data_IF_636029482084
#
_entry.id   IF_636029482084
#
_cell.length_a   1.000
_cell.length_b   1.000
_cell.length_c   1.000
_cell.angle_alpha   90.00
_cell.angle_beta   90.00
_cell.angle_gamma   90.00
#
_symmetry.space_group_name_H-M   'P 1'
#
loop_
_entity.id
_entity.type
_entity.pdbx_description
1 polymer ?
#
# COMPACT_ATOMS: atom_id res chain seq x y z
N UNK A 1 -21.19 -3.93 -61.45
CA UNK A 1 -22.03 -4.93 -60.35
C UNK A 1 -21.07 -6.12 -59.39
N UNK A 2 -19.80 -5.64 -59.32
CA UNK A 2 -19.26 -6.77 -58.98
C UNK A 2 -17.84 -6.64 -57.67
N UNK A 3 -18.11 -4.75 -57.84
CA UNK A 3 -17.00 -4.24 -56.48
C UNK A 3 -18.01 -3.92 -55.30
N UNK A 4 -19.11 -4.21 -55.13
CA UNK A 4 -19.59 -3.89 -53.69
C UNK A 4 -19.47 -5.32 -53.07
N UNK A 5 -19.64 -6.71 -53.60
CA UNK A 5 -19.85 -8.02 -52.81
C UNK A 5 -18.03 -8.07 -52.05
N UNK A 6 -16.84 -7.74 -53.01
CA UNK A 6 -15.54 -7.55 -52.35
C UNK A 6 -15.96 -7.03 -50.91
N UNK A 7 -16.46 -5.77 -50.34
CA UNK A 7 -16.04 -5.26 -49.47
C UNK A 7 -17.19 -5.80 -48.52
N UNK A 8 -17.92 -6.33 -48.55
CA UNK A 8 -19.02 -6.88 -47.64
C UNK A 8 -17.97 -8.12 -47.63
N UNK A 9 -17.66 -8.95 -47.61
CA UNK A 9 -16.51 -10.38 -47.67
C UNK A 9 -15.71 -9.95 -46.40
N UNK A 10 -14.84 -8.70 -46.74
CA UNK A 10 -14.17 -8.66 -46.13
C UNK A 10 -13.92 -7.93 -44.60
N UNK A 11 -15.47 -7.11 -44.48
CA UNK A 11 -15.99 -6.65 -43.79
C UNK A 11 -16.69 -7.85 -42.62
N UNK A 12 -17.58 -9.03 -43.05
CA UNK A 12 -17.64 -10.29 -42.32
C UNK A 12 -16.48 -10.94 -41.84
N UNK A 13 -15.27 -11.16 -42.44
CA UNK A 13 -14.56 -11.82 -42.13
C UNK A 13 -13.64 -11.14 -40.97
N UNK A 14 -13.20 -9.95 -40.75
CA UNK A 14 -12.94 -8.80 -39.62
C UNK A 14 -14.11 -9.38 -38.45
N UNK A 15 -15.52 -9.32 -38.02
CA UNK A 15 -16.23 -9.54 -37.49
C UNK A 15 -15.98 -10.67 -36.95
N UNK A 16 -15.60 -12.07 -37.64
CA UNK A 16 -15.53 -13.34 -36.55
C UNK A 16 -14.11 -13.61 -36.16
N UNK A 17 -12.50 -12.73 -36.57
CA UNK A 17 -12.07 -12.83 -35.52
C UNK A 17 -12.04 -12.06 -34.36
N UNK A 18 -12.98 -11.33 -34.61
CA UNK A 18 -12.51 -10.44 -32.84
C UNK A 18 -13.33 -11.27 -31.62
N UNK A 19 -14.46 -12.25 -32.06
CA UNK A 19 -14.77 -12.74 -30.83
C UNK A 19 -14.34 -14.47 -29.91
N UNK A 20 -13.50 -14.31 -30.57
CA UNK A 20 -12.27 -15.64 -30.41
C UNK A 20 -11.04 -14.86 -29.44
N UNK A 21 -10.93 -13.18 -28.80
CA UNK A 21 -9.91 -12.86 -28.39
C UNK A 21 -10.68 -12.65 -27.29
N UNK A 22 -12.10 -12.42 -26.75
CA UNK A 22 -12.26 -12.57 -25.42
C UNK A 22 -12.93 -13.66 -25.02
N UNK A 23 -12.79 -14.75 -25.64
CA UNK A 23 -12.98 -16.19 -24.64
C UNK A 23 -11.65 -16.97 -24.00
N UNK A 24 -10.98 -15.98 -23.81
CA UNK A 24 -9.99 -16.21 -22.58
C UNK A 24 -10.29 -16.61 -21.58
N UNK A 25 -10.47 -17.87 -21.31
CA UNK A 25 -10.52 -18.65 -20.07
C UNK A 25 -11.03 -18.11 -18.75
N UNK A 26 -12.28 -18.14 -18.30
CA UNK A 26 -12.34 -17.80 -16.74
C UNK A 26 -11.48 -18.87 -15.99
N UNK A 27 -10.47 -18.99 -15.85
CA UNK A 27 -9.27 -19.45 -14.56
C UNK A 27 -10.05 -19.20 -13.75
N UNK A 28 -10.95 -20.25 -12.89
CA UNK A 28 -10.95 -20.10 -11.67
C UNK A 28 -10.28 -18.70 -10.66
N UNK A 29 -10.71 -17.36 -10.29
CA UNK A 29 -10.60 -16.12 -9.98
C UNK A 29 -10.24 -16.62 -8.58
N UNK A 30 -10.30 -17.55 -7.68
CA UNK A 30 -10.48 -18.10 -6.62
C UNK A 30 -8.71 -18.33 -6.52
N UNK A 31 -8.13 -19.00 -7.55
CA UNK A 31 -6.70 -19.25 -7.50
C UNK A 31 -5.14 -17.63 -7.09
N UNK A 32 -6.31 -16.38 -7.31
CA UNK A 32 -5.28 -15.68 -7.35
C UNK A 32 -5.55 -14.53 -6.10
N UNK A 33 -6.24 -14.94 -5.05
CA UNK A 33 -6.38 -14.23 -3.80
C UNK A 33 -4.74 -13.41 -3.20
N UNK A 34 -4.62 -12.59 -2.96
CA UNK A 34 -3.09 -12.26 -2.26
C UNK A 34 -3.60 -12.35 -0.74
N UNK A 35 -2.87 -13.21 -0.56
CA UNK A 35 -2.76 -13.35 1.53
C UNK A 35 -2.07 -13.62 1.99
N UNK A 36 -1.68 -13.38 2.95
CA UNK A 36 -0.64 -12.65 4.33
C UNK A 36 -0.87 -12.49 5.17
N UNK A 37 -0.51 -13.99 6.22
CA UNK A 37 -0.65 -13.69 7.83
C UNK A 37 -0.33 -12.78 8.30
N UNK A 38 0.68 -11.99 8.15
CA UNK A 38 1.29 -10.89 9.07
C UNK A 38 0.55 -9.97 8.65
N UNK A 39 0.26 -9.71 7.59
CA UNK A 39 -1.10 -8.66 7.06
C UNK A 39 -2.86 -8.96 7.39
N UNK A 40 -3.02 -9.90 7.76
CA UNK A 40 -3.91 -10.44 8.56
C UNK A 40 -4.24 -10.00 10.19
N UNK A 41 -2.86 -10.18 10.76
CA UNK A 41 -2.77 -9.34 12.21
C UNK A 41 -3.52 -8.06 11.90
N UNK A 42 -3.06 -6.79 11.15
CA UNK A 42 -3.36 -5.49 10.86
C UNK A 42 -4.90 -5.18 10.63
N UNK A 43 -5.71 -5.94 10.43
CA UNK A 43 -6.86 -5.93 10.38
C UNK A 43 -7.58 -5.68 11.07
N UNK A 44 -8.26 -4.45 11.20
CA UNK A 44 -9.41 -3.68 12.36
C UNK A 44 -9.35 -2.75 12.84
N UNK A 45 -9.37 -2.21 13.73
CA UNK A 45 -9.49 -0.92 14.43
C UNK A 45 -8.30 -0.68 15.27
N UNK A 46 -7.49 0.47 15.17
CA UNK A 46 -6.41 0.10 16.40
C UNK A 46 -6.15 1.89 16.91
N UNK A 47 -5.90 1.55 18.38
CA UNK A 47 -5.71 2.96 18.69
C UNK A 47 -4.21 3.08 18.93
N UNK A 48 -3.47 4.41 18.39
CA UNK A 48 -2.09 4.60 18.25
C UNK A 48 -1.68 5.33 19.47
N UNK A 49 -0.83 5.42 19.98
CA UNK A 49 0.13 6.18 20.70
C UNK A 49 1.36 6.53 19.81
N UNK A 50 2.27 7.62 19.70
CA UNK A 50 2.92 7.99 18.56
C UNK A 50 4.17 9.15 19.46
N UNK A 51 5.29 8.91 18.89
CA UNK A 51 6.14 10.06 19.26
C UNK A 51 6.60 10.63 17.87
N UNK A 52 6.74 11.50 17.15
CA UNK A 52 7.29 11.99 16.12
C UNK A 52 7.80 13.88 16.07
N UNK A 53 8.91 13.40 15.55
CA UNK A 53 9.77 14.84 15.33
C UNK A 53 9.73 15.62 17.26
N UNK A 54 10.26 14.47 17.63
CA UNK A 54 10.16 14.94 19.52
C UNK A 54 8.78 15.88 20.08
N UNK A 55 7.38 14.96 19.63
CA UNK A 55 6.19 15.69 20.05
C UNK A 55 5.55 14.47 20.26
N UNK A 56 4.83 13.78 21.42
CA UNK A 56 3.67 12.98 21.34
C UNK A 56 2.50 13.48 20.34
N UNK A 57 2.16 12.28 19.95
CA UNK A 57 0.45 12.70 19.21
C UNK A 57 -0.23 11.64 19.64
N UNK A 58 -1.72 11.55 19.35
CA UNK A 58 -2.13 9.94 19.39
C UNK A 58 -3.25 10.33 17.97
N UNK A 59 -3.22 9.28 17.61
CA UNK A 59 -4.25 9.00 16.03
C UNK A 59 -4.99 7.26 16.25
N UNK A 60 -6.16 6.99 15.16
CA UNK A 60 -6.93 6.28 15.05
C UNK A 60 -5.95 5.15 13.64
N UNK A 61 -6.31 3.97 13.36
CA UNK A 61 -5.71 3.15 12.43
C UNK A 61 -6.92 2.24 11.66
N UNK A 62 -7.82 2.29 10.65
CA UNK A 62 -8.70 1.59 10.37
C UNK A 62 -8.02 0.09 9.05
N UNK A 63 -8.29 -0.69 9.00
CA UNK A 63 -6.95 -1.48 7.78
C UNK A 63 -8.16 -2.51 7.69
N UNK A 64 -8.99 -2.51 6.25
CA UNK A 64 -9.40 -4.00 5.86
C UNK A 64 -8.70 -4.35 4.37
N UNK A 65 -9.44 -5.42 4.28
CA UNK A 65 -8.98 -6.33 2.75
C UNK A 65 -10.36 -5.66 1.67
N UNK A 66 -9.36 -4.81 0.79
CA UNK A 66 -10.41 -4.51 -0.20
C UNK A 66 -9.90 -5.27 -1.59
N UNK A 67 -10.86 -4.66 -2.59
CA UNK A 67 -10.66 -5.24 -4.27
C UNK A 67 -10.30 -6.81 -4.18
N UNK A 68 -11.18 -7.59 -3.48
CA UNK A 68 -11.54 -9.05 -3.51
C UNK A 68 -9.83 -9.51 -2.97
N UNK A 69 -9.71 -8.82 -1.86
CA UNK A 69 -8.73 -9.22 -0.99
C UNK A 69 -7.32 -9.22 -1.49
N UNK A 70 -7.30 -8.08 -2.88
CA UNK A 70 -5.99 -8.06 -3.34
C UNK A 70 -4.81 -7.15 -2.73
N UNK A 71 -5.58 -5.98 -1.93
CA UNK A 71 -5.04 -5.53 -0.84
C UNK A 71 -5.51 -4.90 0.47
N UNK A 72 -4.68 -4.98 1.23
CA UNK A 72 -4.81 -4.34 2.72
C UNK A 72 -4.81 -2.54 2.40
N UNK A 73 -6.46 -2.03 2.45
CA UNK A 73 -6.36 -1.02 2.71
C UNK A 73 -5.94 -0.79 3.91
N UNK A 74 -5.57 0.70 4.23
CA UNK A 74 -5.09 1.38 5.56
C UNK A 74 -5.90 3.07 5.92
N UNK A 75 -6.69 3.54 6.62
CA UNK A 75 -7.06 4.70 6.80
C UNK A 75 -6.03 4.93 7.98
N UNK A 76 -5.13 6.11 8.07
CA UNK A 76 -4.74 6.54 9.37
C UNK A 76 -5.48 7.91 9.67
N UNK A 77 -5.77 8.22 11.03
CA UNK A 77 -6.45 9.61 11.65
C UNK A 77 -5.87 10.09 12.69
N UNK A 78 -5.07 11.11 12.36
CA UNK A 78 -4.36 11.73 13.88
C UNK A 78 -5.91 12.66 14.77
N UNK A 79 -5.25 12.57 15.72
CA UNK A 79 -6.56 13.25 16.96
C UNK A 79 -6.03 14.54 17.28
N UNK A 80 -5.16 14.90 16.98
CA UNK A 80 -4.68 16.19 17.26
C UNK A 80 -3.75 16.89 16.23
N UNK A 81 -3.66 18.09 15.94
CA UNK A 81 -3.09 18.96 15.22
C UNK A 81 -1.75 18.93 15.15
N UNK A 82 -0.96 18.11 14.12
CA UNK A 82 0.71 18.57 14.49
C UNK A 82 1.23 19.71 13.97
N UNK A 83 2.18 20.39 14.76
CA UNK A 83 2.54 21.88 14.43
C UNK A 83 3.34 22.12 13.48
N UNK A 84 3.86 21.26 12.34
CA UNK A 84 4.53 21.37 11.18
C UNK A 84 3.50 21.13 10.03
N UNK A 85 2.24 20.70 10.47
CA UNK A 85 1.03 20.52 8.84
C UNK A 85 0.07 21.63 9.34
N UNK A 86 0.19 22.49 10.60
CA UNK A 86 -1.38 23.17 10.99
C UNK A 86 -2.39 22.48 11.39
N UNK A 87 -2.67 20.99 10.82
CA UNK A 87 -3.88 20.22 10.91
C UNK A 87 -3.66 18.73 11.52
N UNK A 88 -4.61 18.01 11.53
CA UNK A 88 -4.71 16.70 12.21
C UNK A 88 -3.68 15.92 10.78
N UNK A 89 -2.73 15.13 10.98
CA UNK A 89 -2.47 14.15 10.42
C UNK A 89 -3.15 12.77 9.29
N UNK A 90 -3.85 12.97 8.22
CA UNK A 90 -4.39 11.63 7.99
C UNK A 90 -4.07 11.19 6.70
N UNK A 91 -3.55 9.85 6.28
CA UNK A 91 -3.37 9.58 5.13
C UNK A 91 -4.09 8.34 4.87
N UNK A 92 -4.23 7.79 3.70
CA UNK A 92 -4.83 6.29 2.98
C UNK A 92 -3.72 5.64 2.16
N UNK A 93 -3.63 4.31 2.75
CA UNK A 93 -2.15 3.18 1.90
C UNK A 93 -2.84 2.27 1.40
N UNK A 94 -2.58 1.70 0.66
CA UNK A 94 -3.06 0.42 -0.25
C UNK A 94 -1.77 -0.65 0.01
N UNK A 95 -1.67 -1.66 0.57
CA UNK A 95 -0.57 -3.27 0.40
C UNK A 95 -0.90 -4.13 -0.41
N UNK A 96 -0.19 -4.03 -1.24
CA UNK A 96 -0.78 -5.15 -2.36
C UNK A 96 0.41 -6.47 -2.48
N UNK A 97 0.66 -7.26 -3.40
CA UNK A 97 1.79 -7.47 -3.46
C UNK A 97 2.17 -7.77 -5.20
N UNK A 98 3.12 -8.10 -5.79
CA UNK A 98 3.16 -8.07 -7.14
C UNK A 98 3.99 -9.68 -7.47
N UNK A 99 3.35 -10.85 -7.67
CA UNK A 99 3.91 -12.31 -7.57
C UNK A 99 5.00 -12.11 -8.64
N UNK A 100 5.24 -11.13 -9.67
CA UNK A 100 6.11 -11.38 -10.76
C UNK A 100 7.41 -10.67 -10.27
N UNK A 101 7.61 -9.75 -9.60
CA UNK A 101 8.67 -9.70 -9.00
C UNK A 101 8.48 -9.84 -7.29
N UNK A 102 8.35 -10.69 -6.56
CA UNK A 102 8.07 -10.85 -5.55
C UNK A 102 8.17 -10.29 -4.37
N UNK A 103 7.57 -8.88 -4.34
CA UNK A 103 7.74 -7.83 -3.23
C UNK A 103 6.11 -7.71 -3.05
N UNK A 104 6.22 -6.77 -1.98
CA UNK A 104 4.63 -5.72 -1.49
C UNK A 104 4.79 -4.43 -2.37
N UNK A 105 4.33 -4.08 -2.92
CA UNK A 105 3.88 -2.74 -3.30
C UNK A 105 3.03 -1.66 -2.65
N UNK A 106 3.37 -0.67 -1.95
CA UNK A 106 2.71 0.01 -1.19
C UNK A 106 2.19 1.50 -2.25
N UNK A 107 0.89 1.91 -1.90
CA UNK A 107 0.39 3.03 -3.01
C UNK A 107 -0.10 4.26 -1.74
N UNK A 108 0.01 5.16 -1.73
CA UNK A 108 -0.48 5.73 -0.52
C UNK A 108 -0.49 7.58 -0.83
N UNK A 109 -1.47 8.14 -0.67
CA UNK A 109 -2.03 9.53 -0.14
C UNK A 109 -1.98 10.08 1.36
N UNK A 110 -1.58 11.09 1.45
CA UNK A 110 -1.57 11.75 2.53
C UNK A 110 -2.01 13.21 2.40
N UNK A 111 -2.63 13.86 3.20
CA UNK A 111 -2.80 15.28 3.54
C UNK A 111 -1.75 16.32 2.78
N UNK A 112 0.02 15.82 2.87
CA UNK A 112 0.63 16.58 2.28
C UNK A 112 0.64 16.52 0.56
N UNK A 113 -0.17 16.06 0.24
CA UNK A 113 -0.37 15.73 -1.07
C UNK A 113 0.61 14.63 -1.96
N UNK A 114 1.36 14.91 -3.17
CA UNK A 114 2.60 14.14 -3.85
C UNK A 114 3.30 15.08 -3.60
N UNK A 115 3.83 16.38 -3.20
CA UNK A 115 5.06 16.81 -3.28
C UNK A 115 5.91 16.92 -2.65
N UNK A 116 6.18 15.35 -1.67
CA UNK A 116 7.18 15.06 -1.06
C UNK A 116 8.18 13.80 -1.21
N UNK A 117 6.50 12.48 -1.31
CA UNK A 117 7.38 11.36 -1.56
C UNK A 117 6.49 10.63 -3.33
N UNK A 118 7.10 10.20 -3.43
CA UNK A 118 6.60 9.01 -4.64
C UNK A 118 5.19 8.43 -4.65
N UNK A 119 4.74 8.44 -4.14
CA UNK A 119 3.03 8.05 -3.77
C UNK A 119 2.94 6.64 -3.96
N UNK A 120 4.65 5.99 -4.02
CA UNK A 120 4.31 4.65 -4.17
C UNK A 120 5.78 3.71 -4.06
N UNK A 121 5.71 2.88 -3.20
CA UNK A 121 7.02 2.29 -2.87
C UNK A 121 7.01 0.94 -2.57
N UNK A 122 8.10 0.15 -2.13
CA UNK A 122 8.05 -0.98 -2.13
C UNK A 122 8.26 -2.07 -0.95
N UNK A 123 7.87 -2.89 -0.52
CA UNK A 123 8.31 -3.07 0.79
C UNK A 123 8.76 -5.01 0.74
N UNK A 124 9.33 -5.27 1.61
CA UNK A 124 10.10 -6.56 1.69
C UNK A 124 9.39 -7.26 3.18
N UNK A 125 8.94 -8.75 3.29
CA UNK A 125 9.02 -8.98 4.45
C UNK A 125 9.78 -9.88 5.07
N UNK A 126 10.32 -9.54 6.21
CA UNK A 126 11.20 -10.76 7.07
C UNK A 126 10.64 -11.12 8.40
N UNK A 127 9.64 -12.07 8.27
CA UNK A 127 9.28 -12.71 9.96
C UNK A 127 7.78 -11.95 9.76
N UNK A 128 7.94 -11.29 11.04
CA UNK A 128 6.94 -10.80 11.89
C UNK A 128 7.22 -9.09 11.39
N UNK A 129 8.58 -8.98 10.40
CA UNK A 129 8.35 -7.49 10.12
C UNK A 129 8.01 -7.22 8.57
N UNK A 130 7.82 -5.94 8.18
CA UNK A 130 7.39 -5.26 7.04
C UNK A 130 8.18 -4.18 6.84
N UNK A 131 8.96 -4.57 5.57
CA UNK A 131 10.34 -3.44 6.01
C UNK A 131 9.16 -1.90 4.32
N UNK A 132 8.96 -1.08 4.65
CA UNK A 132 8.59 -0.54 3.32
C UNK A 132 10.11 0.52 3.19
N UNK A 133 10.36 1.07 2.07
CA UNK A 133 11.08 2.00 1.62
C UNK A 133 10.67 2.79 0.39
N UNK A 134 10.01 3.92 0.80
CA UNK A 134 9.82 5.80 0.57
C UNK A 134 11.01 6.57 -0.05
N UNK A 135 10.81 6.48 -1.44
CA UNK A 135 12.20 7.95 -1.70
C UNK A 135 11.43 8.92 -1.68
N UNK A 136 11.88 10.06 -1.06
CA UNK A 136 11.81 11.63 -1.09
C UNK A 136 11.90 11.74 -2.78
N UNK A 137 11.03 12.87 -2.98
CA UNK A 137 11.41 13.39 -4.29
C UNK A 137 12.68 14.28 -4.76
N UNK A 138 12.89 13.88 -5.76
CA UNK A 138 14.21 14.94 -5.77
C UNK A 138 15.28 15.25 -4.73
N UNK A 139 15.64 14.03 -4.08
CA UNK A 139 16.61 13.31 -2.52
C UNK A 139 17.25 12.06 -3.50
N UNK A 140 18.13 11.74 -2.43
CA UNK A 140 19.31 10.87 -2.09
C UNK A 140 18.50 10.07 -1.01
N UNK A 141 17.91 10.68 -0.26
CA UNK A 141 17.42 10.00 1.38
C UNK A 141 15.83 9.20 0.65
N UNK A 142 16.04 8.00 1.68
CA UNK A 142 14.82 7.03 1.56
C UNK A 142 14.49 6.81 3.15
N UNK A 143 12.76 7.04 2.78
CA UNK A 143 12.69 6.75 4.45
C UNK A 143 12.18 5.39 4.30
N UNK A 144 13.22 4.41 5.28
CA UNK A 144 12.87 3.60 6.02
C UNK A 144 11.41 3.20 6.85
N UNK A 145 10.42 2.41 6.72
CA UNK A 145 9.49 2.23 7.55
C UNK A 145 9.63 0.84 7.97
N UNK A 146 9.65 0.68 9.37
CA UNK A 146 9.42 -1.19 9.61
C UNK A 146 8.22 -0.83 10.81
N UNK A 147 7.76 -2.19 10.06
CA UNK A 147 6.34 -2.35 10.58
C UNK A 147 5.97 -3.68 11.68
N UNK A 148 6.51 -3.52 12.87
CA UNK A 148 6.66 -5.25 13.32
C UNK A 148 5.71 -5.57 14.12
N UNK A 149 5.30 -6.98 13.91
CA UNK A 149 4.16 -7.36 14.73
C UNK A 149 4.22 -8.09 15.98
N UNK A 150 3.87 -7.46 17.04
CA UNK A 150 4.54 -8.12 18.52
C UNK A 150 3.09 -8.71 19.03
N UNK A 151 3.60 -10.25 18.75
CA UNK A 151 2.73 -11.14 18.92
C UNK A 151 2.17 -11.77 20.47
N UNK A 152 3.31 -11.05 21.43
CA UNK A 152 3.23 -11.65 22.77
C UNK A 152 2.14 -10.10 23.66
N UNK A 153 1.80 -8.99 22.77
CA UNK A 153 1.23 -7.98 23.40
C UNK A 153 -0.01 -7.78 22.18
N UNK A 154 -0.01 -8.79 20.97
CA UNK A 154 -1.55 -8.54 20.35
C UNK A 154 -0.96 -6.73 19.60
N UNK A 155 0.10 -6.59 19.19
CA UNK A 155 0.39 -5.20 19.14
C UNK A 155 1.41 -4.71 17.35
N UNK A 156 1.41 -4.11 17.39
CA UNK A 156 1.89 -3.30 16.12
C UNK A 156 3.31 -1.82 16.82
N UNK A 157 4.45 -2.41 16.66
CA UNK A 157 5.39 -1.18 16.18
C UNK A 157 5.66 -1.15 14.93
N UNK A 158 5.75 0.09 14.62
CA UNK A 158 5.92 1.25 13.28
C UNK A 158 7.13 2.31 13.88
N UNK A 159 7.81 2.08 13.06
CA UNK A 159 9.36 3.48 13.37
C UNK A 159 10.28 3.67 11.69
N UNK A 160 9.82 4.64 11.64
CA UNK A 160 10.37 5.61 10.38
C UNK A 160 11.61 5.98 10.56
N UNK A 161 12.76 5.95 9.74
CA UNK A 161 13.88 6.79 9.78
C UNK A 161 14.31 7.25 8.22
N UNK A 162 15.08 8.32 8.17
CA UNK A 162 16.04 8.09 6.84
C UNK A 162 17.25 7.67 6.72
N UNK A 163 16.90 7.06 5.32
CA UNK A 163 18.28 6.51 5.22
C UNK A 163 18.79 7.23 3.97
N UNK A 164 20.34 7.55 4.63
CA UNK A 164 21.31 8.02 2.96
C UNK A 164 22.65 7.48 3.10
N UNK A 165 22.54 7.19 1.45
CA UNK A 165 23.77 6.58 1.27
C UNK A 165 23.96 5.06 1.98
N UNK A 166 22.60 4.52 2.20
CA UNK A 166 22.94 3.32 3.19
C UNK A 166 23.45 3.07 4.97
N UNK A 167 23.07 4.20 5.34
CA UNK A 167 23.22 4.33 6.68
C UNK A 167 21.78 5.29 6.79
N UNK A 168 20.92 4.40 7.89
CA UNK A 168 20.11 4.71 8.48
C UNK A 168 20.20 5.56 9.49
N UNK A 169 20.03 6.70 9.86
CA UNK A 169 19.41 7.70 10.76
C UNK A 169 18.49 7.65 12.24
N UNK A 170 18.53 8.27 13.03
CA UNK A 170 17.81 8.20 14.01
C UNK A 170 16.33 8.33 13.81
N UNK A 171 15.36 7.34 14.47
CA UNK A 171 13.82 7.36 14.65
C UNK A 171 13.63 8.68 14.69
N UNK A 172 12.58 9.30 13.62
CA UNK A 172 11.76 10.93 13.63
C UNK A 172 10.40 10.52 14.00
N UNK A 173 9.92 8.95 13.66
CA UNK A 173 8.60 8.63 13.83
C UNK A 173 8.68 7.41 14.65
N UNK A 174 8.18 6.90 16.04
CA UNK A 174 7.52 6.01 16.58
C UNK A 174 6.30 5.75 16.77
N UNK A 175 5.39 4.35 16.54
CA UNK A 175 4.20 4.54 16.52
C UNK A 175 3.74 3.22 17.46
N UNK A 176 3.28 2.59 18.29
CA UNK A 176 2.57 1.60 19.13
C UNK A 176 0.47 1.67 18.82
N UNK A 177 0.94 0.57 18.00
CA UNK A 177 -0.69 0.48 17.83
C UNK A 177 -1.36 -1.06 18.86
N UNK A 178 -2.45 -0.23 19.62
CA UNK A 178 -3.08 -1.53 20.18
C UNK A 178 -4.67 -1.68 20.15
N UNK A 179 -4.78 -2.92 19.81
CA UNK A 179 -6.67 -3.15 18.81
C UNK A 179 -7.74 -2.69 19.85
N UNK A 180 -8.29 -2.09 19.18
CA UNK A 180 -9.70 -1.23 19.96
C UNK A 180 -10.66 -2.67 19.69
N UNK A 181 -11.29 -2.84 21.19
CA UNK A 181 -12.05 -3.81 21.07
C UNK A 181 -13.72 -3.61 20.76
#
# INVERSE_FOLDING_TARGET
>A
MFKNIAIIIIVIANTFIVTDVFSQNTKDTTDHLFRDDLLDHLVGKWSITSFAHGSPFTATLDADWVLHHQFLHIHFKGNEVVPWFGVPMEYEEYIGYNHNQHRYVVYGASIEGSDEFEGFCYAYRNDNELKLMQKIVNSETTIIQRMTWESESDSWIIQSRPELAGKEDKIFLDMKLVKLQ
#
